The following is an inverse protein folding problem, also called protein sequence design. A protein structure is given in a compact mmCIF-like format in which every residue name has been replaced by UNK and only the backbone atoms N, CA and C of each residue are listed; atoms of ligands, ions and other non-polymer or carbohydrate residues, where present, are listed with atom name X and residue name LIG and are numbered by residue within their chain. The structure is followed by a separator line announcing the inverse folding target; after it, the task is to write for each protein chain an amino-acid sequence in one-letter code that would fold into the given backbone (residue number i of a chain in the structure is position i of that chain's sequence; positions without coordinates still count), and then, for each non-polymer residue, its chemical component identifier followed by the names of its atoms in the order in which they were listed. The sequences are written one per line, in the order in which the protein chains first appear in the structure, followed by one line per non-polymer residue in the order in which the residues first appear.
data_IF_570184754810
#
_entry.id   IF_570184754810
#
_cell.length_a   1.000
_cell.length_b   1.000
_cell.length_c   1.000
_cell.angle_alpha   90.00
_cell.angle_beta   90.00
_cell.angle_gamma   90.00
#
_symmetry.space_group_name_H-M   'P 1'
#
loop_
_entity.id
_entity.type
_entity.pdbx_description
1 polymer ?
#
# COMPACT_ATOMS: atom_id res chain seq x y z
N UNK A 1 -9.26 -18.83 -10.76
CA UNK A 1 -10.79 -17.46 -11.64
C UNK A 1 -11.77 -18.31 -12.00
N UNK A 2 -11.44 -19.53 -12.84
CA UNK A 2 -12.38 -20.99 -13.31
C UNK A 2 -13.35 -20.98 -12.27
N UNK A 3 -12.31 -21.70 -11.72
CA UNK A 3 -12.68 -22.67 -10.07
C UNK A 3 -13.82 -21.77 -9.49
N UNK A 4 -13.66 -20.70 -9.36
CA UNK A 4 -14.49 -19.36 -8.63
C UNK A 4 -15.61 -19.65 -9.05
N UNK A 5 -15.74 -19.11 -9.92
CA UNK A 5 -16.80 -18.95 -10.87
C UNK A 5 -17.75 -20.58 -11.19
N UNK A 6 -17.29 -21.63 -10.95
CA UNK A 6 -17.21 -23.25 -11.04
C UNK A 6 -17.90 -23.31 -9.89
N UNK A 7 -17.80 -22.71 -8.88
CA UNK A 7 -18.24 -23.13 -7.44
C UNK A 7 -19.47 -22.10 -7.19
N UNK A 8 -19.56 -20.90 -8.06
CA UNK A 8 -20.48 -19.77 -7.91
C UNK A 8 -22.01 -20.65 -8.61
N UNK A 9 -21.63 -21.39 -9.63
CA UNK A 9 -22.62 -22.50 -10.84
C UNK A 9 -23.16 -23.86 -10.08
N UNK A 10 -22.57 -24.46 -8.79
CA UNK A 10 -22.54 -25.18 -8.45
C UNK A 10 -23.67 -25.33 -7.20
N UNK A 11 -24.42 -23.94 -6.44
CA UNK A 11 -24.91 -23.96 -5.90
C UNK A 11 -26.18 -23.76 -6.19
N UNK A 12 -26.47 -24.46 -7.64
CA UNK A 12 -28.04 -24.80 -8.17
C UNK A 12 -28.06 -26.49 -7.64
N UNK A 13 -27.78 -27.18 -6.77
CA UNK A 13 -28.30 -28.34 -6.81
C UNK A 13 -29.40 -28.43 -5.67
N UNK A 14 -30.07 -29.01 -6.44
CA UNK A 14 -32.21 -28.97 -6.05
C UNK A 14 -32.45 -29.28 -4.09
N UNK A 15 -31.27 -29.55 -3.65
CA UNK A 15 -31.43 -30.18 -2.34
C UNK A 15 -30.77 -29.25 -0.88
N UNK A 16 -30.47 -28.20 -1.13
CA UNK A 16 -29.49 -27.30 0.15
C UNK A 16 -31.15 -26.30 0.50
N UNK A 17 -31.28 -26.26 1.51
CA UNK A 17 -32.03 -25.07 2.08
C UNK A 17 -31.21 -23.46 2.31
N UNK A 18 -31.78 -22.31 1.18
CA UNK A 18 -31.30 -21.28 1.49
C UNK A 18 -31.04 -20.68 2.86
N UNK A 19 -29.45 -20.84 3.15
CA UNK A 19 -28.66 -20.02 4.23
C UNK A 19 -28.26 -18.67 3.77
N UNK A 20 -28.99 -17.49 3.33
CA UNK A 20 -28.79 -16.13 3.04
C UNK A 20 -28.17 -16.64 1.47
N UNK A 21 -29.23 -16.59 0.51
CA UNK A 21 -28.53 -16.75 -1.24
C UNK A 21 -27.62 -15.79 -1.97
N UNK A 22 -26.38 -15.24 -0.99
CA UNK A 22 -25.60 -14.21 -1.43
C UNK A 22 -24.11 -15.08 -1.42
N UNK A 23 -23.28 -15.47 -2.29
CA UNK A 23 -22.11 -15.72 -2.20
C UNK A 23 -21.44 -14.46 -1.69
N UNK A 24 -21.86 -13.11 -1.28
CA UNK A 24 -20.70 -12.18 -0.54
C UNK A 24 -21.03 -12.21 0.47
N UNK A 25 -22.05 -13.22 1.65
CA UNK A 25 -22.42 -13.11 2.70
C UNK A 25 -21.66 -13.23 3.87
N UNK A 26 -20.48 -14.14 3.74
CA UNK A 26 -19.39 -14.29 4.82
C UNK A 26 -18.22 -12.89 4.54
N UNK A 27 -18.27 -11.97 3.96
CA UNK A 27 -17.37 -10.69 3.60
C UNK A 27 -18.36 -9.20 4.50
N UNK A 28 -17.24 -8.69 5.20
CA UNK A 28 -16.83 -7.34 5.70
C UNK A 28 -18.24 -6.20 4.18
N UNK A 29 -19.19 -5.86 5.10
CA UNK A 29 -20.08 -4.72 4.11
C UNK A 29 -19.36 -3.65 2.89
N UNK A 30 -17.98 -3.44 3.18
CA UNK A 30 -16.92 -2.90 2.33
C UNK A 30 -16.37 -3.66 1.47
N UNK A 31 -15.91 -5.02 1.52
CA UNK A 31 -16.13 -5.68 0.49
C UNK A 31 -17.30 -5.92 -0.37
N UNK A 32 -18.47 -6.38 0.13
CA UNK A 32 -19.35 -6.78 -0.65
C UNK A 32 -19.86 -5.41 -1.73
N UNK A 33 -19.51 -4.33 -0.93
CA UNK A 33 -19.55 -2.99 -1.78
C UNK A 33 -18.55 -3.03 -3.05
N UNK A 34 -16.89 -3.04 -2.57
CA UNK A 34 -16.45 -3.42 -3.75
C UNK A 34 -16.51 -4.45 -4.93
N UNK A 35 -17.13 -5.37 -4.36
CA UNK A 35 -17.03 -6.69 -5.11
C UNK A 35 -18.73 -6.10 -6.09
N UNK A 36 -19.47 -5.79 -5.86
CA UNK A 36 -20.86 -5.29 -6.27
C UNK A 36 -20.74 -4.40 -7.68
N UNK A 37 -19.98 -3.71 -7.37
CA UNK A 37 -19.12 -2.46 -8.04
C UNK A 37 -18.64 -3.31 -9.18
N UNK A 38 -17.46 -4.35 -8.83
CA UNK A 38 -16.39 -4.63 -9.48
C UNK A 38 -17.34 -5.85 -10.76
N UNK A 39 -18.36 -6.35 -10.29
CA UNK A 39 -19.34 -7.40 -10.99
C UNK A 39 -19.63 -6.57 -12.13
N UNK A 40 -20.13 -4.97 -12.41
CA UNK A 40 -20.44 -4.31 -13.49
C UNK A 40 -19.29 -4.23 -14.31
N UNK A 41 -18.07 -4.71 -13.62
CA UNK A 41 -17.11 -4.18 -15.30
C UNK A 41 -17.18 -4.99 -16.19
N UNK A 42 -17.20 -4.73 -17.20
CA UNK A 42 -17.51 -6.05 -18.40
C UNK A 42 -15.71 -5.85 -19.22
N UNK A 43 -15.59 -7.15 -20.33
CA UNK A 43 -14.04 -7.62 -20.95
C UNK A 43 -14.07 -6.31 -21.79
N UNK A 44 -14.63 -5.31 -21.95
CA UNK A 44 -14.34 -4.26 -22.69
C UNK A 44 -13.80 -3.45 -22.03
N UNK A 45 -14.10 -2.69 -20.48
CA UNK A 45 -13.87 -1.97 -20.04
C UNK A 45 -12.28 -2.60 -19.65
N UNK A 46 -12.34 -3.85 -19.49
CA UNK A 46 -10.46 -4.08 -18.97
C UNK A 46 -9.86 -3.84 -20.31
N UNK A 47 -9.89 -3.92 -21.42
CA UNK A 47 -9.08 -3.94 -22.59
C UNK A 47 -9.12 -2.70 -22.20
N UNK A 48 -9.78 -1.83 -22.47
CA UNK A 48 -9.70 -0.09 -22.92
C UNK A 48 -8.57 0.27 -21.49
N UNK A 49 -8.98 -0.16 -20.14
CA UNK A 49 -8.21 -0.39 -19.25
C UNK A 49 -7.19 -0.36 -19.12
N UNK A 50 -6.49 -1.85 -19.74
CA UNK A 50 -4.95 -2.04 -20.31
C UNK A 50 -4.35 -1.18 -22.00
N UNK A 51 -5.35 -0.61 -22.56
CA UNK A 51 -4.81 0.53 -23.45
C UNK A 51 -4.17 1.53 -22.35
N UNK A 52 -5.15 1.96 -22.15
CA UNK A 52 -4.86 3.40 -21.25
C UNK A 52 -3.38 2.90 -19.85
N UNK A 53 -2.98 1.98 -19.60
CA UNK A 53 -2.25 0.99 -19.08
C UNK A 53 -0.97 1.31 -20.08
N UNK A 54 -0.97 1.41 -21.33
CA UNK A 54 -0.14 1.36 -22.37
C UNK A 54 0.54 2.65 -22.75
N UNK A 55 -0.59 3.42 -22.89
CA UNK A 55 -0.13 4.84 -23.15
C UNK A 55 0.50 5.63 -21.80
N UNK A 56 -0.19 5.60 -20.69
CA UNK A 56 0.67 5.45 -19.11
C UNK A 56 2.50 5.17 -19.04
N UNK A 57 2.96 3.69 -19.31
CA UNK A 57 3.95 2.99 -19.68
C UNK A 57 4.94 3.50 -21.22
N UNK A 58 4.38 4.10 -21.88
CA UNK A 58 4.86 4.98 -23.10
C UNK A 58 5.02 6.66 -22.50
N UNK A 59 4.59 6.65 -21.92
CA UNK A 59 4.53 8.45 -21.21
C UNK A 59 6.13 7.95 -20.36
N UNK A 60 6.01 7.28 -19.51
CA UNK A 60 7.49 7.11 -18.45
C UNK A 60 8.05 6.66 -18.99
N UNK A 61 8.07 5.52 -20.33
CA UNK A 61 9.61 5.18 -20.97
C UNK A 61 9.85 6.64 -21.17
N UNK A 62 9.03 7.42 -21.79
CA UNK A 62 9.70 8.38 -22.79
C UNK A 62 10.31 9.54 -21.61
N UNK A 63 9.96 9.96 -20.38
CA UNK A 63 10.57 10.55 -19.54
C UNK A 63 11.66 10.33 -19.24
N UNK A 64 11.64 8.89 -18.65
CA UNK A 64 12.87 7.99 -17.93
C UNK A 64 13.99 8.24 -18.97
N UNK A 65 13.91 8.28 -20.60
CA UNK A 65 14.88 8.13 -21.81
C UNK A 65 15.39 9.58 -21.71
N UNK A 66 14.85 10.53 -21.78
CA UNK A 66 14.82 12.29 -21.47
C UNK A 66 15.48 12.56 -20.28
N UNK A 67 15.24 12.07 -19.01
CA UNK A 67 16.09 12.18 -17.89
C UNK A 67 16.21 10.44 -17.14
N UNK A 68 17.95 10.27 -17.93
CA UNK A 68 18.23 9.14 -16.88
C UNK A 68 18.56 9.32 -15.64
N UNK A 69 17.82 8.45 -14.78
CA UNK A 69 18.19 8.55 -13.02
C UNK A 69 17.14 9.53 -12.87
N UNK A 70 15.90 9.77 -13.03
CA UNK A 70 15.13 10.16 -12.76
C UNK A 70 14.50 9.30 -11.72
N UNK A 71 14.12 10.04 -10.59
CA UNK A 71 13.22 9.45 -9.65
C UNK A 71 12.27 10.40 -9.45
N UNK A 72 10.61 9.91 -9.32
CA UNK A 72 9.59 10.88 -9.08
C UNK A 72 9.61 10.78 -7.82
N UNK A 73 9.52 11.58 -6.42
CA UNK A 73 9.10 11.56 -5.83
C UNK A 73 8.32 11.96 -5.67
N UNK A 74 6.98 11.69 -4.08
CA UNK A 74 5.26 11.88 -4.13
C UNK A 74 4.80 11.59 -2.85
N UNK A 75 3.91 12.48 -2.01
CA UNK A 75 4.05 11.63 -0.85
C UNK A 75 3.05 10.11 -1.25
N UNK A 76 3.23 9.32 0.43
CA UNK A 76 3.26 8.05 0.02
C UNK A 76 1.76 7.53 0.04
N UNK A 77 0.83 8.85 1.12
CA UNK A 77 -0.40 8.38 0.94
C UNK A 77 -0.81 10.04 0.97
N UNK A 78 -2.47 10.10 0.25
CA UNK A 78 -2.80 11.49 0.14
C UNK A 78 -3.63 11.81 1.47
N UNK A 79 -4.03 10.92 2.22
CA UNK A 79 -5.26 11.00 3.52
C UNK A 79 -4.86 10.15 4.07
N UNK A 80 -4.48 10.02 5.67
CA UNK A 80 -4.71 8.66 6.98
C UNK A 80 -5.91 8.82 6.73
N UNK A 81 -7.16 9.32 6.61
CA UNK A 81 -8.62 9.23 7.01
C UNK A 81 -9.17 8.06 6.10
N UNK A 82 -9.61 6.73 6.57
CA UNK A 82 -9.99 5.58 6.36
C UNK A 82 -11.23 5.78 5.66
N UNK A 83 -12.17 6.98 5.96
CA UNK A 83 -13.23 6.80 4.63
C UNK A 83 -12.92 7.73 3.64
N UNK A 84 -11.45 7.96 3.15
CA UNK A 84 -11.04 8.58 2.38
C UNK A 84 -10.24 7.36 1.61
N UNK A 85 -10.71 6.55 1.75
CA UNK A 85 -9.53 5.18 0.83
C UNK A 85 -9.42 5.43 -0.49
N UNK A 86 -9.64 6.12 -1.46
CA UNK A 86 -9.45 6.54 -2.74
C UNK A 86 -8.01 7.40 -2.57
N UNK A 87 -8.36 8.05 -1.68
CA UNK A 87 -7.36 9.38 -1.28
C UNK A 87 -5.64 9.22 -0.96
N UNK A 88 -6.33 7.70 -0.13
CA UNK A 88 -4.84 6.92 0.53
C UNK A 88 -4.05 6.32 -0.39
N UNK A 89 -4.74 6.25 -1.80
CA UNK A 89 -3.91 5.04 -2.72
C UNK A 89 -3.49 6.41 -3.93
N UNK A 90 -3.63 7.46 -3.82
CA UNK A 90 -3.67 8.50 -5.07
C UNK A 90 -2.26 8.34 -6.17
N UNK A 91 -1.54 7.96 -5.20
CA UNK A 91 0.11 8.67 -5.63
C UNK A 91 0.84 6.99 -5.93
N UNK A 92 0.15 6.20 -5.18
CA UNK A 92 0.66 4.44 -5.02
C UNK A 92 0.40 3.66 -6.21
N UNK A 93 -1.25 3.99 -6.92
CA UNK A 93 -1.26 3.44 -8.10
C UNK A 93 -1.15 3.14 -9.37
N UNK A 94 0.01 4.16 -9.87
CA UNK A 94 0.72 4.27 -10.95
C UNK A 94 2.00 3.64 -10.77
N UNK A 95 2.30 3.72 -10.02
CA UNK A 95 3.48 2.16 -9.76
C UNK A 95 3.43 0.88 -9.97
N UNK A 96 2.07 0.70 -9.21
CA UNK A 96 1.19 -0.86 -9.37
C UNK A 96 0.74 -1.17 -10.51
N UNK A 97 0.27 0.19 -11.52
CA UNK A 97 -0.42 -0.08 -13.02
C UNK A 97 0.46 -0.21 -13.49
N UNK A 98 1.52 0.38 -13.44
CA UNK A 98 3.01 0.44 -14.56
C UNK A 98 4.21 -0.69 -14.34
N UNK A 99 3.88 -0.89 -13.08
CA UNK A 99 4.84 -2.35 -12.54
C UNK A 99 6.58 -1.40 -12.68
N UNK A 100 6.48 -0.43 -12.09
CA UNK A 100 7.71 0.53 -11.76
C UNK A 100 8.17 0.38 -10.35
N UNK A 101 9.20 0.09 -9.75
CA UNK A 101 9.96 -0.22 -8.65
C UNK A 101 9.91 1.23 -7.78
N UNK A 102 9.51 1.19 -6.68
CA UNK A 102 8.97 2.41 -5.79
C UNK A 102 9.63 2.00 -4.39
N UNK A 103 9.99 2.97 -3.27
CA UNK A 103 10.42 2.69 -1.90
C UNK A 103 9.16 3.33 -1.18
N UNK A 104 9.15 3.15 -0.19
CA UNK A 104 8.19 4.70 0.79
C UNK A 104 9.07 4.54 2.05
N UNK A 105 9.89 5.62 2.56
CA UNK A 105 10.43 5.79 3.34
C UNK A 105 9.45 7.06 4.66
N UNK A 106 9.99 7.11 5.63
CA UNK A 106 9.38 7.79 6.82
C UNK A 106 10.31 9.41 6.54
N UNK A 107 9.83 10.40 6.72
CA UNK A 107 10.00 11.69 6.76
C UNK A 107 10.21 12.49 7.73
N UNK A 108 9.01 12.38 8.40
CA UNK A 108 8.48 13.27 9.32
C UNK A 108 7.76 12.78 10.46
N UNK A 109 7.47 13.70 11.36
CA UNK A 109 6.30 13.39 12.16
C UNK A 109 5.52 14.57 12.62
N UNK A 110 4.44 14.37 12.19
CA UNK A 110 3.30 16.00 12.57
C UNK A 110 2.39 15.14 13.65
N UNK A 111 2.16 15.97 14.45
CA UNK A 111 1.28 16.70 15.57
C UNK A 111 -0.33 16.41 14.71
N UNK A 112 -0.87 15.37 15.43
CA UNK A 112 -2.25 14.64 14.69
C UNK A 112 -3.30 16.29 14.82
N UNK A 113 -4.38 16.08 14.19
CA UNK A 113 -5.18 17.59 14.19
C UNK A 113 -5.90 16.78 15.40
N UNK A 114 -6.61 17.52 16.28
CA UNK A 114 -6.95 17.58 17.78
C UNK A 114 -8.22 16.76 17.89
N UNK A 115 -8.95 16.33 16.79
CA UNK A 115 -9.67 15.28 16.90
C UNK A 115 -9.17 13.73 16.82
N UNK A 116 -7.96 13.48 16.13
CA UNK A 116 -7.86 12.28 15.97
C UNK A 116 -6.78 11.33 16.98
N UNK A 117 -6.48 11.93 18.71
CA UNK A 117 -5.80 11.60 19.41
C UNK A 117 -4.37 11.87 19.51
N UNK A 118 -3.71 11.84 20.77
CA UNK A 118 -2.55 11.79 21.14
C UNK A 118 -1.56 10.86 20.60
N UNK A 119 -0.19 11.63 20.24
CA UNK A 119 1.11 10.80 19.73
C UNK A 119 1.22 11.33 17.90
N UNK A 120 2.38 11.36 17.86
CA UNK A 120 2.62 11.91 16.54
C UNK A 120 2.65 10.90 15.24
N UNK A 121 2.20 11.42 13.94
CA UNK A 121 1.58 10.84 12.45
C UNK A 121 2.85 10.83 11.93
N UNK A 122 3.62 9.70 11.38
CA UNK A 122 4.36 9.47 10.18
C UNK A 122 4.17 9.90 9.06
N UNK A 123 4.32 11.07 8.40
CA UNK A 123 4.41 11.46 6.73
C UNK A 123 5.70 10.48 6.52
N UNK A 124 5.33 9.98 5.40
CA UNK A 124 6.39 8.73 4.14
C UNK A 124 6.15 9.96 3.01
N UNK A 125 7.59 9.97 2.22
CA UNK A 125 8.25 9.91 1.26
C UNK A 125 8.00 8.54 0.15
N UNK A 126 6.92 8.35 -0.95
CA UNK A 126 7.27 7.60 -2.00
C UNK A 126 8.26 8.11 -3.38
N UNK A 127 9.36 7.70 -3.36
CA UNK A 127 10.27 7.34 -4.68
C UNK A 127 9.79 6.39 -5.56
N UNK A 128 9.49 6.61 -6.74
CA UNK A 128 9.53 5.70 -7.78
C UNK A 128 10.77 5.99 -9.38
N UNK A 129 11.35 4.88 -9.16
CA UNK A 129 12.34 4.53 -10.59
C UNK A 129 11.94 3.88 -11.89
N UNK A 130 12.95 4.20 -12.99
CA UNK A 130 12.85 3.40 -13.87
C UNK A 130 12.69 1.95 -13.46
N UNK A 131 12.51 1.15 -14.64
CA UNK A 131 12.54 -0.47 -14.60
C UNK A 131 13.62 -0.85 -14.49
N UNK A 132 14.37 -1.94 -13.37
CA UNK A 132 15.31 -2.33 -12.81
C UNK A 132 16.30 -1.32 -12.52
N UNK A 133 16.06 -0.05 -11.84
CA UNK A 133 16.84 0.90 -11.19
C UNK A 133 16.68 0.56 -9.14
N UNK A 134 16.30 -0.44 -8.63
CA UNK A 134 16.19 -0.80 -7.48
C UNK A 134 17.15 -0.21 -6.80
N UNK A 135 18.73 -0.60 -6.91
CA UNK A 135 19.50 -0.12 -6.13
C UNK A 135 19.45 1.36 -6.28
N UNK A 136 19.20 2.00 -7.27
CA UNK A 136 19.30 3.26 -7.11
C UNK A 136 18.13 4.06 -6.04
N UNK A 137 16.99 3.45 -5.92
CA UNK A 137 15.92 3.32 -4.92
C UNK A 137 16.50 3.19 -3.75
N UNK A 138 17.50 1.90 -3.37
CA UNK A 138 17.72 1.98 -1.84
C UNK A 138 18.98 2.79 -2.08
N UNK A 139 19.69 3.43 -2.72
CA UNK A 139 20.77 4.16 -2.33
C UNK A 139 19.40 5.73 -1.67
N UNK A 140 18.61 6.07 -2.63
CA UNK A 140 17.77 6.96 -2.29
C UNK A 140 16.95 6.37 -0.53
N UNK A 141 16.39 5.68 -0.48
CA UNK A 141 15.99 4.95 0.97
C UNK A 141 17.21 5.25 1.66
N UNK A 142 18.76 4.90 1.81
CA UNK A 142 19.69 5.00 2.82
C UNK A 142 19.76 6.18 2.90
N UNK A 143 19.83 7.67 2.34
CA UNK A 143 19.85 8.82 2.65
C UNK A 143 18.91 9.24 3.27
N UNK A 144 17.24 8.94 2.73
CA UNK A 144 16.04 9.82 3.95
C UNK A 144 16.11 9.18 5.38
N UNK A 145 16.88 7.69 5.15
CA UNK A 145 17.29 7.44 6.73
C UNK A 145 18.37 7.91 7.55
N UNK A 146 19.20 8.33 6.93
CA UNK A 146 20.29 9.76 6.84
C UNK A 146 20.00 10.66 8.05
N UNK A 147 19.33 11.42 6.84
CA UNK A 147 18.38 12.51 7.12
C UNK A 147 17.47 12.28 9.00
N UNK A 148 16.63 11.21 8.37
CA UNK A 148 16.03 11.02 9.47
C UNK A 148 16.58 10.69 11.28
N UNK A 149 18.27 9.80 10.87
CA UNK A 149 18.75 9.98 12.04
C UNK A 149 19.75 11.09 12.40
N UNK A 150 20.39 11.72 11.33
CA UNK A 150 21.26 12.80 12.19
C UNK A 150 20.36 14.00 11.83
N UNK A 151 19.99 14.23 10.93
CA UNK A 151 18.87 15.90 10.43
C UNK A 151 17.69 16.03 11.03
N UNK A 152 16.65 15.14 11.39
CA UNK A 152 15.54 15.41 11.62
C UNK A 152 15.15 15.66 13.10
N UNK A 153 15.23 16.34 13.89
CA UNK A 153 15.23 17.00 14.96
C UNK A 153 14.17 15.84 16.24
N UNK A 154 14.51 14.88 17.05
CA UNK A 154 13.88 14.21 18.01
C UNK A 154 14.13 12.46 17.04
N UNK A 155 15.05 12.59 15.86
CA UNK A 155 15.52 11.14 15.29
C UNK A 155 14.15 10.49 14.63
N UNK A 156 14.77 9.21 14.53
CA UNK A 156 13.49 8.08 14.37
C UNK A 156 12.87 7.95 15.22
N UNK A 157 11.70 8.16 15.39
CA UNK A 157 10.85 7.87 16.36
C UNK A 157 10.76 6.13 16.50
N UNK A 158 10.81 5.89 17.85
CA UNK A 158 10.74 4.07 17.79
C UNK A 158 9.02 4.71 18.75
N UNK A 159 7.90 3.90 18.47
CA UNK A 159 7.09 3.81 19.09
C UNK A 159 6.59 3.55 20.65
N UNK A 160 6.75 4.65 21.18
CA UNK A 160 6.82 4.80 22.94
C UNK A 160 5.71 4.02 23.42
N UNK A 161 5.69 2.56 23.98
CA UNK A 161 4.55 2.52 24.98
C UNK A 161 4.29 0.53 24.71
N UNK A 162 2.83 0.42 24.56
CA UNK A 162 2.24 -0.64 24.39
C UNK A 162 2.49 -1.47 22.75
N UNK A 163 2.88 -0.77 22.07
CA UNK A 163 3.05 -1.21 20.26
C UNK A 163 4.20 -1.76 20.00
N UNK A 164 5.30 -1.36 20.73
CA UNK A 164 6.68 -1.63 20.57
C UNK A 164 7.43 -2.75 21.05
N UNK A 165 7.90 -4.07 20.94
CA UNK A 165 8.35 -4.57 21.64
C UNK A 165 9.26 -4.84 21.37
N UNK A 166 10.60 -5.01 22.28
CA UNK A 166 12.21 -5.05 22.33
C UNK A 166 12.15 -6.37 22.34
N UNK A 167 12.00 -7.20 21.47
CA UNK A 167 12.17 -9.04 21.27
C UNK A 167 13.71 -9.31 21.83
N UNK A 168 14.55 -8.57 21.54
CA UNK A 168 16.29 -9.05 22.04
C UNK A 168 16.47 -8.71 23.33
N UNK A 169 15.97 -7.72 24.20
CA UNK A 169 15.66 -7.41 25.12
C UNK A 169 15.06 -8.25 26.25
N UNK A 170 14.11 -8.39 25.68
CA UNK A 170 13.20 -9.90 26.28
C UNK A 170 13.99 -10.96 26.67
N UNK A 171 14.81 -11.27 25.32
CA UNK A 171 15.07 -13.03 25.34
C UNK A 171 16.58 -12.73 26.27
N UNK A 172 17.33 -11.39 26.51
CA UNK A 172 17.76 -11.39 27.03
C UNK A 172 17.85 -11.65 28.80
N UNK A 173 16.46 -11.14 29.04
CA UNK A 173 15.89 -11.04 30.46
C UNK A 173 15.63 -12.40 30.51
N UNK A 174 15.20 -13.27 29.73
CA UNK A 174 14.35 -14.61 29.87
C UNK A 174 16.01 -15.64 30.19
N UNK A 175 17.06 -15.28 29.07
CA UNK A 175 18.16 -16.31 29.80
C UNK A 175 18.83 -16.14 31.11
N UNK A 176 18.86 -14.71 31.35
CA UNK A 176 19.66 -14.32 32.92
C UNK A 176 18.38 -15.19 33.76
N UNK A 177 17.37 -15.59 33.70
CA UNK A 177 16.28 -15.83 34.90
C UNK A 177 16.39 -17.68 35.00
N UNK A 178 16.76 -18.15 33.79
CA UNK A 178 17.19 -19.82 33.13
C UNK A 178 18.79 -19.93 33.92
N UNK A 179 19.82 -19.08 33.98
CA UNK A 179 20.90 -19.40 34.70
C UNK A 179 20.85 -19.11 36.13
#
# INVERSE_FOLDING_TARGET
MAELAIRARSDHLPDQKSTSTSWLADLNPAKKKALGVSSQMTAHDYLLAQRMRNIFMQNLAFLFKKCPGLLIVTPTCGSTNGNLTFRSVDYVWIANLCGNPAISVPVEYVDPVETAGKGKVPIGLMAMGDWGLEDQLLGWGREAEIYLNHVYEGGRKRHNGEGWVDVFNLASSQMDTIS
#
